data_IF_059349636634
#
_entry.id   IF_059349636634
#
_cell.length_a   1.000
_cell.length_b   1.000
_cell.length_c   1.000
_cell.angle_alpha   90.00
_cell.angle_beta   90.00
_cell.angle_gamma   90.00
#
_symmetry.space_group_name_H-M   'P 1'
#
loop_
_entity.id
_entity.type
_entity.pdbx_description
1 polymer ?
#
# COMPACT_ATOMS: atom_id res chain seq x y z
N UNK A 1 -20.84 -2.29 13.80
CA UNK A 1 -21.07 -1.59 13.33
C UNK A 1 -20.95 -0.29 13.14
N UNK A 2 -19.62 0.39 12.86
CA UNK A 2 -19.64 1.99 12.79
C UNK A 2 -19.89 2.59 12.23
N UNK A 3 -20.34 3.80 13.14
CA UNK A 3 -21.49 4.86 12.65
C UNK A 3 -20.95 5.59 11.93
N UNK A 4 -21.56 6.89 10.89
CA UNK A 4 -20.44 7.93 9.90
C UNK A 4 -19.53 8.88 11.09
N UNK A 5 -20.06 9.23 12.28
CA UNK A 5 -19.19 9.77 12.97
C UNK A 5 -18.01 9.27 13.51
N UNK A 6 -17.62 8.44 13.68
CA UNK A 6 -16.89 7.15 13.92
C UNK A 6 -15.84 7.38 12.86
N UNK A 7 -16.75 6.83 12.00
CA UNK A 7 -16.05 6.64 10.37
C UNK A 7 -15.29 7.72 9.48
N UNK A 8 -15.84 9.02 10.43
CA UNK A 8 -14.89 10.45 9.98
C UNK A 8 -14.07 11.06 10.43
N UNK A 9 -13.95 10.10 11.99
CA UNK A 9 -12.94 10.74 13.01
C UNK A 9 -11.55 11.11 12.68
N UNK A 10 -10.69 12.18 13.20
CA UNK A 10 -9.60 12.25 12.56
C UNK A 10 -8.51 11.19 13.29
N UNK A 11 -7.18 11.29 12.29
CA UNK A 11 -6.32 10.36 13.00
C UNK A 11 -5.80 10.71 14.09
N UNK A 12 -5.70 9.42 14.75
CA UNK A 12 -4.95 9.52 16.09
C UNK A 12 -3.96 10.42 16.61
N UNK A 13 -3.41 10.81 15.53
CA UNK A 13 -2.20 11.31 15.75
C UNK A 13 -2.19 12.39 14.79
N UNK A 14 -2.95 13.39 14.56
CA UNK A 14 -2.53 14.39 13.37
C UNK A 14 -2.20 15.63 13.18
N UNK A 15 -1.92 15.88 14.63
CA UNK A 15 -1.00 16.77 14.99
C UNK A 15 -0.18 16.71 15.17
N UNK A 16 0.38 15.07 15.75
CA UNK A 16 2.04 14.81 16.05
C UNK A 16 3.09 15.49 15.37
N UNK A 17 4.10 16.05 15.65
CA UNK A 17 5.03 16.54 15.53
C UNK A 17 5.96 15.23 14.83
N UNK A 18 6.03 15.39 13.67
CA UNK A 18 6.60 14.44 12.78
C UNK A 18 8.59 14.32 12.75
N UNK A 19 8.76 13.25 12.75
CA UNK A 19 10.41 13.40 13.13
C UNK A 19 11.17 13.88 11.95
N UNK A 20 12.43 14.38 11.57
CA UNK A 20 13.32 14.79 10.35
C UNK A 20 13.13 13.42 9.64
N UNK A 21 12.83 13.40 8.83
CA UNK A 21 13.19 12.80 7.46
C UNK A 21 13.80 12.89 6.44
N UNK A 22 14.59 11.85 5.66
CA UNK A 22 14.24 10.61 5.60
C UNK A 22 14.89 9.70 6.87
N UNK A 23 14.16 9.04 7.96
CA UNK A 23 14.26 8.27 8.64
C UNK A 23 16.01 7.43 8.43
N UNK A 24 16.56 7.23 9.14
CA UNK A 24 18.00 6.40 9.63
C UNK A 24 17.77 5.13 8.91
N UNK A 25 18.33 4.45 8.30
CA UNK A 25 18.54 2.87 8.17
C UNK A 25 17.83 1.98 9.65
N UNK A 26 17.32 1.30 9.47
CA UNK A 26 17.01 0.27 10.69
C UNK A 26 18.00 -1.05 10.28
N UNK A 27 18.33 -1.94 11.60
CA UNK A 27 18.84 -3.16 11.40
C UNK A 27 18.75 -3.93 10.20
N UNK A 28 17.13 -3.95 9.88
CA UNK A 28 16.29 -4.59 9.33
C UNK A 28 16.55 -4.44 7.57
N UNK A 29 16.11 -3.08 7.62
CA UNK A 29 16.64 -2.32 6.63
C UNK A 29 17.91 -3.01 5.95
N UNK A 30 18.97 -2.45 6.60
CA UNK A 30 20.27 -2.88 6.57
C UNK A 30 20.82 -4.26 6.08
N UNK A 31 19.99 -5.84 7.10
CA UNK A 31 20.06 -6.65 6.26
C UNK A 31 19.52 -7.13 5.45
N UNK A 32 18.44 -6.61 4.59
CA UNK A 32 18.03 -6.59 3.08
C UNK A 32 18.57 -6.22 2.69
N UNK A 33 19.07 -4.60 2.57
CA UNK A 33 20.43 -4.21 1.31
C UNK A 33 21.33 -5.38 1.15
N UNK A 34 22.55 -5.88 2.36
CA UNK A 34 23.44 -6.73 2.29
C UNK A 34 22.82 -8.18 1.60
N UNK A 35 21.61 -8.36 2.10
CA UNK A 35 21.67 -9.91 1.54
C UNK A 35 20.73 -9.80 0.09
N UNK A 36 20.36 -8.50 -0.26
CA UNK A 36 20.15 -8.69 -1.70
C UNK A 36 21.58 -8.26 -2.51
N UNK A 37 22.76 -7.12 -1.91
CA UNK A 37 23.63 -7.52 -2.46
C UNK A 37 24.77 -8.79 -2.61
N UNK A 38 24.45 -9.35 -1.80
CA UNK A 38 25.16 -11.12 -2.08
C UNK A 38 24.24 -11.97 -2.84
N UNK A 39 22.55 -11.46 -3.33
CA UNK A 39 22.01 -12.59 -3.85
C UNK A 39 21.28 -12.27 -5.03
N UNK A 40 22.43 -13.42 -6.09
CA UNK A 40 22.28 -12.63 -7.39
C UNK A 40 20.67 -12.76 -7.90
N UNK A 41 19.87 -12.12 -8.90
CA UNK A 41 18.63 -11.61 -9.16
C UNK A 41 18.01 -13.26 -9.17
N UNK A 42 18.85 -14.29 -10.30
CA UNK A 42 17.90 -15.63 -10.25
C UNK A 42 17.89 -16.86 -9.52
N UNK A 43 18.52 -16.08 -8.38
CA UNK A 43 18.70 -16.78 -7.25
C UNK A 43 18.11 -16.37 -5.86
N UNK A 44 17.37 -15.43 -6.17
CA UNK A 44 16.55 -14.63 -5.11
C UNK A 44 15.21 -15.46 -4.26
N UNK A 45 14.57 -15.94 -5.44
CA UNK A 45 13.39 -17.15 -5.17
C UNK A 45 14.20 -18.04 -4.07
N UNK A 46 15.19 -18.93 -4.34
CA UNK A 46 15.90 -19.79 -3.78
C UNK A 46 16.33 -19.30 -2.30
N UNK A 47 17.08 -18.35 -2.95
CA UNK A 47 17.85 -17.72 -1.22
C UNK A 47 16.53 -17.55 -0.05
N UNK A 48 15.79 -16.64 -1.04
CA UNK A 48 14.77 -16.25 -0.11
C UNK A 48 14.10 -17.32 0.68
N UNK A 49 13.82 -18.32 0.33
CA UNK A 49 13.04 -19.92 0.74
C UNK A 49 13.64 -20.36 2.13
N UNK A 50 15.05 -19.69 2.32
CA UNK A 50 15.85 -20.38 3.28
C UNK A 50 15.88 -18.93 4.59
N UNK A 51 15.44 -18.03 4.34
CA UNK A 51 15.29 -16.62 5.13
C UNK A 51 13.88 -17.00 5.64
N UNK A 52 12.39 -17.09 4.79
CA UNK A 52 11.06 -17.44 4.96
C UNK A 52 10.42 -18.60 4.58
N UNK A 53 11.06 -19.44 5.34
CA UNK A 53 10.76 -21.35 5.15
C UNK A 53 9.31 -21.84 5.50
N UNK A 54 8.06 -20.67 5.37
CA UNK A 54 6.46 -20.20 5.20
C UNK A 54 6.50 -20.99 3.51
N UNK A 55 7.61 -20.37 2.42
CA UNK A 55 7.27 -20.83 1.01
C UNK A 55 7.80 -21.83 0.88
N UNK A 56 8.41 -22.52 2.12
CA UNK A 56 8.89 -24.22 1.52
C UNK A 56 7.14 -24.84 2.56
N UNK A 57 6.30 -24.53 2.71
CA UNK A 57 4.82 -25.04 3.04
C UNK A 57 3.74 -25.20 1.74
N UNK A 58 3.15 -25.90 1.81
CA UNK A 58 2.39 -25.55 0.53
C UNK A 58 1.24 -25.57 1.22
N UNK A 59 0.26 -24.61 0.46
CA UNK A 59 -0.77 -24.00 0.99
C UNK A 59 -1.75 -25.21 1.22
N UNK A 60 -2.51 -25.10 2.08
CA UNK A 60 -3.80 -26.54 2.54
C UNK A 60 -4.14 -26.43 4.14
N UNK A 61 -5.52 -26.93 3.82
CA UNK A 61 -6.35 -26.50 5.24
C UNK A 61 -5.26 -27.36 6.18
N UNK A 62 -5.30 -26.22 7.85
CA UNK A 62 -4.79 -26.76 8.77
C UNK A 62 -3.09 -26.85 8.23
N UNK A 63 -2.47 -26.27 7.29
CA UNK A 63 -1.12 -25.81 7.11
C UNK A 63 -0.03 -25.32 8.33
N UNK A 64 -0.92 -24.68 8.88
CA UNK A 64 -0.06 -24.00 10.44
C UNK A 64 0.32 -25.55 11.14
N UNK A 65 -0.53 -26.50 11.58
CA UNK A 65 -0.48 -27.24 12.56
C UNK A 65 0.41 -28.31 12.15
N UNK A 66 0.92 -28.49 10.69
CA UNK A 66 1.73 -29.72 9.89
C UNK A 66 2.96 -29.06 11.02
N UNK A 67 3.47 -30.49 10.80
CA UNK A 67 5.19 -30.68 11.12
C UNK A 67 5.84 -30.17 10.84
N UNK A 68 5.46 -29.85 8.97
CA UNK A 68 6.80 -29.05 8.54
C UNK A 68 6.32 -27.64 9.06
N UNK A 69 5.21 -27.08 8.88
CA UNK A 69 5.11 -25.39 9.20
C UNK A 69 5.69 -25.27 10.57
N UNK A 70 5.50 -26.37 11.51
CA UNK A 70 5.65 -26.34 13.19
C UNK A 70 8.01 -26.22 13.18
N UNK A 71 8.07 -27.40 12.27
CA UNK A 71 9.47 -27.07 11.99
C UNK A 71 10.32 -25.92 11.73
N UNK A 72 9.69 -26.15 10.12
CA UNK A 72 10.34 -25.48 9.18
C UNK A 72 10.11 -23.65 9.70
N UNK A 73 9.11 -23.55 10.17
CA UNK A 73 8.45 -21.83 10.39
C UNK A 73 8.83 -21.53 11.67
N UNK A 74 8.35 -21.98 12.31
CA UNK A 74 8.12 -21.89 14.06
C UNK A 74 9.35 -21.84 14.82
N UNK A 75 10.66 -23.11 14.76
CA UNK A 75 11.70 -24.05 15.07
C UNK A 75 12.96 -23.62 14.32
N UNK A 76 12.85 -23.20 13.01
CA UNK A 76 13.57 -22.79 12.06
C UNK A 76 14.45 -23.64 11.77
N UNK A 77 14.27 -24.92 11.90
CA UNK A 77 14.79 -26.66 11.18
C UNK A 77 15.28 -26.29 9.26
N UNK A 78 16.15 -26.78 9.53
CA UNK A 78 16.82 -27.05 8.16
C UNK A 78 16.03 -27.80 7.51
N UNK A 79 15.71 -27.79 6.17
CA UNK A 79 14.83 -28.68 5.68
C UNK A 79 15.21 -29.46 5.04
N UNK A 80 14.75 -30.47 4.93
CA UNK A 80 15.26 -32.21 4.35
C UNK A 80 14.40 -32.30 2.97
N UNK A 81 15.49 -33.17 2.12
CA UNK A 81 15.19 -33.50 1.34
C UNK A 81 13.84 -33.32 0.58
N UNK A 82 13.00 -34.36 1.34
CA UNK A 82 11.21 -34.25 1.40
C UNK A 82 10.73 -33.08 0.92
N UNK A 83 11.49 -32.58 2.29
CA UNK A 83 10.30 -31.15 2.19
C UNK A 83 10.87 -30.40 0.98
N UNK A 84 12.15 -30.45 0.66
CA UNK A 84 12.05 -29.43 -0.92
C UNK A 84 11.36 -30.23 -2.00
N UNK A 85 11.40 -31.48 -2.14
CA UNK A 85 10.58 -32.12 -2.89
C UNK A 85 9.15 -31.48 -3.32
N UNK A 86 8.53 -31.26 -2.25
CA UNK A 86 6.58 -30.82 -2.30
C UNK A 86 6.68 -29.93 -1.97
N UNK A 87 8.09 -28.93 -1.64
CA UNK A 87 7.73 -27.56 -1.99
C UNK A 87 7.33 -26.87 -2.95
N UNK A 88 6.52 -25.95 -2.94
CA UNK A 88 5.91 -24.79 -4.08
C UNK A 88 6.87 -24.71 -4.98
N UNK A 89 6.19 -24.37 -5.74
CA UNK A 89 7.11 -24.30 -6.75
C UNK A 89 6.45 -22.64 -7.29
N UNK A 90 7.49 -21.85 -8.30
CA UNK A 90 6.72 -20.59 -8.90
C UNK A 90 6.40 -21.40 -10.72
N UNK A 91 5.19 -20.75 -11.05
CA UNK A 91 5.05 -21.02 -12.06
C UNK A 91 5.57 -20.19 -12.94
N UNK A 92 5.97 -18.68 -12.89
CA UNK A 92 7.08 -18.31 -14.01
C UNK A 92 8.03 -17.42 -12.89
N UNK A 93 8.90 -18.63 -12.56
CA UNK A 93 10.19 -17.82 -11.19
C UNK A 93 10.82 -16.64 -11.96
N UNK A 94 10.73 -16.28 -13.40
CA UNK A 94 11.30 -15.27 -14.61
C UNK A 94 11.25 -13.82 -13.75
N UNK A 95 9.72 -14.17 -13.90
CA UNK A 95 8.87 -13.09 -13.25
C UNK A 95 8.83 -12.67 -12.00
N UNK A 96 9.48 -12.92 -11.03
CA UNK A 96 9.80 -12.63 -9.65
C UNK A 96 11.18 -11.93 -9.70
N UNK A 97 10.95 -11.20 -8.94
CA UNK A 97 12.22 -10.07 -8.43
C UNK A 97 11.56 -9.58 -6.88
N UNK A 98 13.00 -9.38 -6.48
CA UNK A 98 12.81 -8.78 -5.15
C UNK A 98 13.63 -7.47 -5.53
N UNK A 99 13.25 -6.10 -4.94
CA UNK A 99 13.86 -5.12 -5.05
C UNK A 99 13.52 -4.20 -3.85
N UNK A 100 14.07 -2.89 -3.26
CA UNK A 100 13.98 -2.32 -2.05
C UNK A 100 13.27 -1.10 -2.46
N UNK A 101 12.54 -0.51 -2.12
CA UNK A 101 11.95 0.58 -2.47
C UNK A 101 12.37 1.21 -1.32
N UNK A 102 13.23 2.50 -1.60
CA UNK A 102 13.28 3.75 -0.69
C UNK A 102 12.74 4.55 -0.67
N UNK A 103 12.01 4.93 0.48
CA UNK A 103 10.71 5.75 1.21
C UNK A 103 11.26 6.55 2.65
N UNK A 104 11.17 7.70 2.05
CA UNK A 104 11.61 8.43 3.48
C UNK A 104 11.20 8.41 4.87
N UNK A 105 9.99 7.10 5.34
CA UNK A 105 9.81 6.51 6.23
C UNK A 105 10.55 5.14 6.51
N UNK A 106 11.55 5.23 5.92
CA UNK A 106 11.74 3.62 5.83
C UNK A 106 12.09 2.94 5.07
N UNK A 107 13.19 2.06 4.20
CA UNK A 107 12.93 1.33 3.34
C UNK A 107 12.19 -0.05 3.43
N UNK A 108 11.81 -0.52 2.36
CA UNK A 108 10.92 -1.99 2.38
C UNK A 108 11.22 -2.71 1.13
N UNK A 109 11.44 -4.03 1.57
CA UNK A 109 11.70 -4.99 0.25
C UNK A 109 10.65 -5.26 -0.10
N UNK A 110 10.80 -5.52 -1.84
CA UNK A 110 9.38 -5.55 -2.15
C UNK A 110 9.87 -6.46 -2.80
N UNK A 111 8.65 -7.83 -3.05
CA UNK A 111 8.43 -9.10 -4.03
C UNK A 111 7.34 -8.60 -5.33
N UNK A 112 8.37 -8.30 -6.14
CA UNK A 112 7.18 -7.88 -7.59
C UNK A 112 7.14 -9.52 -8.21
N UNK A 113 5.90 -9.97 -8.74
CA UNK A 113 5.61 -11.16 -9.31
C UNK A 113 4.31 -11.15 -10.88
N UNK A 114 4.76 -11.24 -11.61
CA UNK A 114 4.27 -10.89 -13.22
C UNK A 114 3.46 -12.23 -13.43
N UNK A 115 3.13 -13.75 -12.26
CA UNK A 115 2.26 -14.66 -12.56
C UNK A 115 0.98 -13.88 -11.25
N UNK A 116 -0.10 -14.51 -11.83
CA UNK A 116 -1.46 -13.94 -11.29
C UNK A 116 -1.36 -15.30 -9.58
N UNK A 117 -1.23 -16.61 -10.22
CA UNK A 117 -1.30 -17.86 -9.57
C UNK A 117 0.46 -17.77 -8.47
N UNK A 118 1.59 -17.20 -8.86
CA UNK A 118 2.11 -16.93 -8.14
C UNK A 118 1.98 -16.09 -6.69
N UNK A 119 1.48 -14.76 -7.57
CA UNK A 119 0.87 -13.66 -6.46
C UNK A 119 0.41 -14.33 -5.29
N UNK A 120 -1.21 -15.41 -5.92
CA UNK A 120 -1.71 -15.59 -4.74
C UNK A 120 -1.16 -16.67 -4.41
N UNK A 121 -0.22 -17.39 -4.72
CA UNK A 121 0.30 -18.56 -3.92
C UNK A 121 1.22 -18.22 -2.79
N UNK A 122 2.27 -17.05 -3.38
CA UNK A 122 3.12 -16.17 -2.28
C UNK A 122 2.32 -15.36 -0.96
N UNK A 123 1.34 -14.74 -1.47
CA UNK A 123 0.17 -14.39 -0.62
C UNK A 123 -0.33 -15.14 0.36
N UNK A 124 -0.68 -16.88 0.11
CA UNK A 124 -1.45 -17.58 1.18
C UNK A 124 -0.18 -18.04 1.86
N UNK A 125 1.21 -18.56 1.55
CA UNK A 125 2.08 -18.75 1.79
C UNK A 125 3.09 -17.64 3.57
N UNK A 126 2.77 -16.36 3.20
CA UNK A 126 3.43 -14.95 3.69
C UNK A 126 2.19 -14.88 4.88
N UNK A 127 0.90 -14.32 4.05
CA UNK A 127 0.00 -13.44 4.86
C UNK A 127 -1.05 -13.92 5.52
N UNK A 128 -1.23 -15.44 4.98
CA UNK A 128 -2.72 -16.19 5.15
C UNK A 128 -1.88 -17.37 6.13
N UNK A 129 -0.38 -17.93 6.24
CA UNK A 129 -0.10 -19.11 7.34
C UNK A 129 -0.05 -20.15 6.47
N UNK A 130 -0.24 -20.00 5.29
CA UNK A 130 -0.16 -20.95 4.32
C UNK A 130 -1.51 -22.33 4.13
N UNK A 131 -2.55 -21.36 4.98
CA UNK A 131 -3.51 -21.42 4.32
C UNK A 131 -4.51 -21.32 3.29
N UNK A 132 -5.08 -22.68 2.87
CA UNK A 132 -5.85 -22.16 1.65
C UNK A 132 -6.89 -20.99 0.92
N UNK A 133 -6.42 -20.01 1.92
CA UNK A 133 -7.29 -18.70 2.07
C UNK A 133 -7.72 -18.18 0.40
N UNK A 134 -9.19 -17.93 -0.13
CA UNK A 134 -9.43 -16.70 -1.07
C UNK A 134 -8.85 -16.00 -1.37
N UNK A 135 -7.73 -15.37 -2.13
CA UNK A 135 -7.50 -14.27 -2.75
C UNK A 135 -8.48 -13.53 -3.39
N UNK A 136 -9.25 -12.27 -3.52
CA UNK A 136 -9.69 -12.07 -4.43
C UNK A 136 -9.21 -11.57 -6.17
N UNK A 137 -9.49 -11.65 -6.83
CA UNK A 137 -8.82 -11.63 -7.86
C UNK A 137 -8.61 -10.07 -8.37
N UNK A 138 -9.04 -9.18 -7.50
CA UNK A 138 -8.71 -7.65 -7.66
C UNK A 138 -7.81 -7.21 -7.09
N UNK A 139 -7.62 -8.12 -6.15
CA UNK A 139 -6.21 -7.64 -4.73
C UNK A 139 -4.97 -8.24 -5.79
N UNK A 140 -4.06 -7.00 -6.03
CA UNK A 140 -2.61 -6.72 -6.81
C UNK A 140 -1.47 -6.66 -5.74
N UNK A 141 -2.35 -6.07 -4.70
CA UNK A 141 -1.12 -5.95 -3.70
C UNK A 141 -1.58 -6.63 -2.13
N UNK A 142 -0.17 -6.54 -1.55
CA UNK A 142 -0.35 -6.32 -0.11
C UNK A 142 0.87 -5.91 0.71
N UNK A 143 0.77 -5.07 1.77
CA UNK A 143 1.65 -5.33 2.89
C UNK A 143 1.70 -6.37 3.93
N UNK A 144 2.51 -7.12 4.16
CA UNK A 144 2.12 -8.34 4.81
C UNK A 144 3.59 -8.01 5.97
N UNK A 145 2.85 -7.94 6.82
CA UNK A 145 3.86 -7.70 8.45
C UNK A 145 4.08 -8.22 9.60
N UNK A 146 4.81 -8.73 10.47
CA UNK A 146 4.71 -9.33 11.61
C UNK A 146 5.66 -10.91 11.06
N UNK A 147 6.32 -11.24 10.01
CA UNK A 147 6.47 -12.30 9.27
C UNK A 147 7.58 -12.80 10.21
N UNK A 148 7.67 -14.11 10.34
CA UNK A 148 8.97 -14.66 11.07
C UNK A 148 10.08 -14.84 9.64
N UNK A 149 11.09 -14.39 9.71
CA UNK A 149 12.06 -14.60 9.29
C UNK A 149 13.42 -15.06 9.92
N UNK A 150 13.76 -15.88 9.78
CA UNK A 150 15.02 -16.71 10.27
C UNK A 150 16.52 -15.87 9.76
N UNK A 151 16.50 -15.27 9.15
CA UNK A 151 17.51 -14.38 8.70
C UNK A 151 17.82 -13.33 9.87
N UNK A 152 17.14 -12.88 9.58
CA UNK A 152 16.79 -11.34 10.71
C UNK A 152 16.87 -12.18 12.22
N UNK A 153 16.04 -12.98 12.54
CA UNK A 153 15.85 -13.79 13.61
C UNK A 153 17.48 -14.56 14.11
N UNK A 154 18.34 -14.85 13.40
CA UNK A 154 19.98 -15.18 13.26
C UNK A 154 20.79 -13.64 13.50
N UNK A 155 20.09 -13.02 13.09
CA UNK A 155 21.28 -11.91 12.90
C UNK A 155 21.16 -10.78 14.10
N UNK A 156 19.55 -10.64 14.59
CA UNK A 156 19.14 -9.27 15.35
C UNK A 156 18.92 -10.13 16.45
N UNK A 157 17.47 -10.38 16.73
CA UNK A 157 16.63 -10.86 17.92
C UNK A 157 15.35 -11.74 17.32
N UNK A 158 14.92 -12.67 18.58
CA UNK A 158 13.97 -13.27 17.74
C UNK A 158 12.55 -12.87 18.15
N UNK A 159 12.51 -11.67 18.40
CA UNK A 159 11.37 -10.89 18.23
C UNK A 159 11.38 -9.95 17.21
N UNK A 160 12.34 -10.44 16.30
CA UNK A 160 12.14 -8.85 15.08
C UNK A 160 11.25 -9.80 13.84
N UNK A 161 10.65 -9.07 13.53
CA UNK A 161 9.63 -9.48 12.32
C UNK A 161 9.92 -8.46 11.16
N UNK A 162 10.05 -9.51 10.09
CA UNK A 162 9.79 -8.57 8.42
C UNK A 162 8.16 -8.40 8.62
N UNK A 163 8.72 -6.90 7.68
CA UNK A 163 7.28 -5.87 7.02
C UNK A 163 8.04 -6.66 5.33
N UNK A 164 7.11 -6.88 4.51
CA UNK A 164 7.34 -6.95 2.54
C UNK A 164 6.38 -6.53 2.06
N UNK A 165 6.37 -6.22 1.04
CA UNK A 165 5.25 -5.59 -0.04
C UNK A 165 5.77 -6.76 -0.86
N UNK A 166 3.91 -7.63 -1.63
CA UNK A 166 4.02 -8.35 -2.31
C UNK A 166 3.10 -7.56 -3.54
N UNK A 167 3.81 -7.41 -4.68
CA UNK A 167 2.87 -6.80 -5.56
C UNK A 167 2.85 -7.20 -7.07
N UNK A 168 1.87 -7.53 -7.97
CA UNK A 168 1.54 -8.45 -9.24
C UNK A 168 1.57 -7.37 -10.24
N UNK A 169 2.38 -7.92 -10.98
CA UNK A 169 2.30 -7.09 -12.78
C UNK A 169 0.70 -7.16 -12.87
N UNK A 170 -0.17 -6.34 -12.75
CA UNK A 170 -1.52 -5.90 -13.32
C UNK A 170 -1.49 -4.23 -13.80
N UNK A 171 -2.90 -3.69 -14.60
CA UNK A 171 -3.48 -2.72 -14.46
C UNK A 171 -3.79 -1.86 -13.45
N UNK A 172 -3.43 -1.09 -12.85
CA UNK A 172 -4.54 -0.32 -11.18
C UNK A 172 -5.96 -0.14 -11.47
N UNK A 173 -6.30 -1.11 -10.45
CA UNK A 173 -7.40 -0.60 -10.27
C UNK A 173 -8.24 -1.17 -10.95
N UNK A 174 -7.67 -2.67 -12.12
CA UNK A 174 -8.40 -3.27 -13.57
C UNK A 174 -9.05 -1.78 -14.46
N UNK A 175 -8.19 -0.91 -14.55
CA UNK A 175 -8.50 0.07 -15.06
C UNK A 175 -7.85 -0.15 -16.61
N UNK A 176 -8.44 0.09 -17.69
CA UNK A 176 -7.82 -0.35 -19.11
C UNK A 176 -7.51 1.11 -19.49
N UNK A 177 -6.01 1.05 -20.11
CA UNK A 177 -4.65 1.87 -20.99
C UNK A 177 -5.81 2.55 -21.21
N UNK A 178 -7.04 2.94 -22.27
CA UNK A 178 -7.77 3.42 -22.87
C UNK A 178 -8.37 4.48 -22.16
N UNK A 179 -8.90 4.45 -20.59
CA UNK A 179 -9.34 5.38 -19.89
C UNK A 179 -8.15 6.07 -18.93
N UNK A 180 -7.01 5.84 -19.02
CA UNK A 180 -5.82 6.46 -18.77
C UNK A 180 -5.28 7.73 -19.88
N UNK A 181 -5.48 9.22 -19.53
CA UNK A 181 -5.01 10.32 -20.30
C UNK A 181 -3.70 10.17 -21.16
N UNK A 182 -3.97 10.34 -22.17
CA UNK A 182 -2.90 10.13 -22.96
C UNK A 182 -3.14 8.74 -23.53
N UNK A 183 -3.67 7.80 -23.17
CA UNK A 183 -3.59 6.78 -23.66
C UNK A 183 -2.65 5.59 -23.87
N UNK A 184 -1.65 5.15 -22.75
CA UNK A 184 -0.64 4.73 -22.75
C UNK A 184 -0.41 3.48 -24.00
N UNK A 185 0.23 3.08 -24.01
CA UNK A 185 0.46 1.53 -24.13
C UNK A 185 0.25 0.59 -22.71
N UNK A 186 -0.22 -0.53 -23.25
CA UNK A 186 -0.34 -1.68 -22.00
C UNK A 186 0.80 -1.78 -21.14
N UNK A 187 1.86 -2.01 -22.18
CA UNK A 187 3.59 -2.35 -21.76
C UNK A 187 3.85 -1.24 -20.54
N UNK A 188 3.40 0.41 -21.07
CA UNK A 188 3.60 2.02 -20.73
C UNK A 188 2.39 1.81 -19.14
N UNK A 189 1.21 1.55 -19.03
CA UNK A 189 0.43 1.42 -18.40
C UNK A 189 0.71 0.33 -17.08
N UNK A 190 0.85 -0.77 -17.19
CA UNK A 190 1.70 -1.85 -16.44
C UNK A 190 2.88 -1.36 -15.09
N UNK A 191 3.70 -0.73 -16.37
CA UNK A 191 5.15 0.01 -15.52
C UNK A 191 4.38 0.84 -14.29
N UNK A 192 3.28 2.24 -14.97
CA UNK A 192 2.71 2.74 -14.41
C UNK A 192 2.18 2.50 -13.54
N UNK A 193 1.08 1.61 -13.41
CA UNK A 193 0.50 0.96 -12.27
C UNK A 193 1.27 0.31 -11.27
N UNK A 194 2.82 0.00 -12.05
CA UNK A 194 3.17 -0.63 -10.71
C UNK A 194 3.92 0.45 -10.08
N UNK A 195 4.38 1.78 -9.84
CA UNK A 195 4.76 2.96 -9.54
C UNK A 195 3.63 3.23 -8.74
N UNK A 196 2.38 3.41 -9.12
CA UNK A 196 1.02 3.59 -8.34
C UNK A 196 0.96 2.43 -6.98
N UNK A 197 0.75 1.86 -7.57
CA UNK A 197 0.74 0.50 -6.50
C UNK A 197 1.69 0.88 -5.26
N UNK A 198 2.75 0.81 -5.67
CA UNK A 198 3.98 0.73 -4.85
C UNK A 198 3.70 1.87 -4.31
N UNK A 199 3.23 3.25 -4.41
CA UNK A 199 3.71 4.59 -3.70
C UNK A 199 2.41 4.79 -2.89
N UNK A 200 0.91 3.72 -3.59
CA UNK A 200 -0.45 3.59 -2.85
C UNK A 200 0.38 2.89 -1.33
N UNK A 201 0.82 1.80 -1.60
CA UNK A 201 1.45 0.79 -0.50
C UNK A 201 2.18 1.60 1.14
N UNK A 202 3.26 2.15 0.36
CA UNK A 202 4.20 3.24 0.72
C UNK A 202 3.28 4.22 2.00
N UNK A 203 2.18 4.87 1.24
CA UNK A 203 1.39 5.97 1.79
C UNK A 203 1.28 5.14 3.35
N UNK A 204 0.00 4.37 3.04
CA UNK A 204 -0.74 3.52 4.12
C UNK A 204 0.88 3.16 5.50
N UNK A 205 1.75 2.82 4.54
CA UNK A 205 2.77 2.49 5.93
C UNK A 205 3.07 3.77 6.39
N UNK A 206 3.33 4.78 5.52
CA UNK A 206 3.87 6.43 6.15
C UNK A 206 2.65 6.83 7.38
N UNK A 207 1.75 6.52 6.94
CA UNK A 207 0.87 6.70 7.94
C UNK A 207 0.23 6.25 9.37
N UNK A 208 0.45 4.67 8.98
CA UNK A 208 1.03 4.03 10.46
C UNK A 208 2.09 4.35 11.03
N UNK A 209 2.75 4.92 10.28
CA UNK A 209 4.05 5.20 10.91
C UNK A 209 4.29 6.99 11.67
N UNK A 210 3.66 7.86 10.82
CA UNK A 210 3.66 8.94 11.07
C UNK A 210 2.53 9.61 12.13
N UNK A 211 1.05 9.29 11.81
CA UNK A 211 -0.15 9.46 12.54
C UNK A 211 -0.46 8.43 13.12
N UNK A 212 0.12 6.96 13.63
CA UNK A 212 -0.21 6.09 14.52
C UNK A 212 -1.14 5.12 13.70
N UNK A 213 -1.56 5.30 12.94
CA UNK A 213 -2.67 4.36 12.45
C UNK A 213 -2.92 4.65 10.67
N UNK A 214 -3.37 3.15 10.03
CA UNK A 214 -3.97 2.62 8.94
C UNK A 214 -5.15 1.92 8.63
N UNK A 215 -6.10 2.91 8.14
CA UNK A 215 -7.67 2.18 8.17
C UNK A 215 -8.02 2.08 7.06
N UNK A 216 -8.70 1.24 7.14
CA UNK A 216 -9.18 0.61 5.91
C UNK A 216 -10.57 1.12 5.05
N UNK A 217 -10.31 2.41 5.08
CA UNK A 217 -11.66 3.21 4.72
C UNK A 217 -11.40 4.31 3.86
N UNK A 218 -12.68 5.12 3.07
CA UNK A 218 -12.68 5.50 1.63
C UNK A 218 -11.62 6.80 2.42
N UNK A 219 -11.15 7.56 3.43
CA UNK A 219 -10.25 8.63 3.08
C UNK A 219 -8.77 7.99 3.26
N UNK A 220 -8.44 6.99 3.95
CA UNK A 220 -7.37 6.78 3.74
C UNK A 220 -6.76 5.98 2.25
N UNK A 221 -7.77 5.16 1.76
CA UNK A 221 -7.56 5.34 -0.08
C UNK A 221 -7.57 6.58 -0.62
N UNK A 222 -8.41 7.39 -0.54
CA UNK A 222 -8.07 9.03 -0.95
C UNK A 222 -6.22 9.38 -1.21
N UNK A 223 -5.90 9.73 -0.05
CA UNK A 223 -4.56 9.86 0.42
C UNK A 223 -3.46 9.17 0.12
N UNK A 224 -3.65 7.43 -0.06
CA UNK A 224 -2.98 6.49 -0.88
C UNK A 224 -3.18 6.98 -2.21
N UNK A 225 -4.13 6.82 -2.93
CA UNK A 225 -4.09 6.84 -4.24
C UNK A 225 -3.51 8.51 -4.87
N UNK A 226 -3.87 9.58 -4.40
CA UNK A 226 -3.68 11.03 -4.80
C UNK A 226 -2.03 10.67 -4.35
N UNK A 227 -1.56 10.36 -3.54
CA UNK A 227 0.11 9.90 -3.60
C UNK A 227 0.58 9.10 -4.59
N UNK A 228 -0.38 8.14 -4.78
CA UNK A 228 0.82 7.08 -6.01
C UNK A 228 0.43 7.35 -7.05
N UNK A 229 -0.93 8.00 -7.46
CA UNK A 229 -1.24 8.16 -8.97
C UNK A 229 -0.57 10.01 -8.86
N UNK A 230 -0.46 10.13 -8.42
CA UNK A 230 0.66 11.76 -8.31
C UNK A 230 1.95 11.39 -8.98
N UNK A 231 2.84 10.33 -8.19
CA UNK A 231 4.22 9.87 -8.64
C UNK A 231 4.28 9.24 -9.30
N UNK A 232 3.22 8.22 -9.92
CA UNK A 232 3.18 7.13 -11.10
C UNK A 232 3.35 7.99 -12.31
N UNK A 233 1.37 9.08 -12.50
CA UNK A 233 1.04 9.80 -13.71
C UNK A 233 1.27 11.22 -13.42
N UNK A 234 2.21 11.97 -12.53
CA UNK A 234 2.45 13.30 -12.65
C UNK A 234 1.13 14.29 -11.95
N UNK A 235 0.02 13.66 -11.84
CA UNK A 235 -1.32 14.34 -11.29
C UNK A 235 -1.87 13.35 -10.96
N UNK A 236 -3.01 14.33 -10.22
CA UNK A 236 -4.09 13.27 -9.49
C UNK A 236 -5.26 13.91 -10.33
N UNK A 237 -6.22 12.63 -10.78
CA UNK A 237 -7.47 12.83 -11.24
C UNK A 237 -8.41 12.37 -10.57
N UNK A 238 -9.25 13.55 -10.12
CA UNK A 238 -10.79 12.77 -8.93
C UNK A 238 -11.95 11.54 -9.69
N UNK A 239 -11.51 11.73 -11.41
CA UNK A 239 -12.67 11.01 -12.23
C UNK A 239 -11.82 9.07 -12.31
N UNK A 240 -10.51 9.43 -12.26
CA UNK A 240 -9.66 8.10 -12.53
C UNK A 240 -9.85 7.25 -10.90
N UNK A 241 -9.74 8.52 -9.64
CA UNK A 241 -10.30 7.66 -8.42
C UNK A 241 -11.38 6.98 -8.23
N UNK A 242 -12.51 7.89 -8.53
CA UNK A 242 -13.94 7.12 -8.38
C UNK A 242 -13.80 5.95 -9.18
N UNK A 243 -13.37 5.92 -10.62
CA UNK A 243 -13.69 4.37 -11.29
C UNK A 243 -12.61 3.54 -10.94
N UNK A 244 -11.82 3.69 -10.22
CA UNK A 244 -10.74 3.19 -9.46
C UNK A 244 -11.14 2.34 -8.18
N UNK A 245 -12.51 3.29 -7.60
CA UNK A 245 -13.33 2.42 -6.31
C UNK A 245 -14.46 1.72 -6.75
N UNK A 246 -14.93 1.75 -8.01
CA UNK A 246 -16.02 1.47 -8.67
C UNK A 246 -17.56 2.00 -8.05
N UNK A 247 -17.36 3.39 -8.12
CA UNK A 247 -18.01 4.43 -7.71
C UNK A 247 -19.37 5.24 -8.83
N UNK A 248 -20.50 5.01 -8.65
CA UNK A 248 -20.93 5.82 -9.63
C UNK A 248 -21.06 7.38 -9.16
N UNK A 249 -21.63 8.21 -10.09
CA UNK A 249 -21.68 9.57 -9.47
C UNK A 249 -22.62 10.59 -8.69
N UNK A 250 -23.43 9.23 -8.35
CA UNK A 250 -24.38 9.11 -7.27
C UNK A 250 -24.22 8.97 -5.83
N UNK A 251 -22.92 8.57 -5.77
CA UNK A 251 -21.98 7.79 -4.69
C UNK A 251 -22.45 6.29 -4.71
N UNK A 252 -23.64 5.83 -5.04
CA UNK A 252 -23.49 4.19 -5.51
C UNK A 252 -22.78 3.89 -5.64
N UNK A 253 -22.35 2.68 -5.03
CA UNK A 253 -21.70 1.53 -5.59
C UNK A 253 -21.81 0.16 -6.45
N UNK A 254 -21.06 -0.06 -7.49
CA UNK A 254 -20.79 -1.30 -8.10
C UNK A 254 -20.75 -2.65 -7.74
N UNK A 255 -21.51 -3.53 -7.97
CA UNK A 255 -21.68 -5.05 -7.57
C UNK A 255 -20.26 -5.37 -7.20
N UNK A 256 -19.42 -5.48 -7.99
CA UNK A 256 -17.90 -5.73 -7.93
C UNK A 256 -17.16 -4.83 -7.50
N UNK A 257 -17.36 -3.87 -6.99
CA UNK A 257 -16.61 -2.63 -6.59
C UNK A 257 -15.61 -2.93 -5.50
N UNK A 258 -14.63 -2.05 -5.71
CA UNK A 258 -13.72 -2.06 -4.45
C UNK A 258 -13.84 -1.04 -3.41
N UNK A 259 -15.12 0.01 -3.94
CA UNK A 259 -15.60 0.44 -2.38
C UNK A 259 -15.85 -0.18 -1.41
N UNK A 260 -16.60 -1.66 -1.83
CA UNK A 260 -17.45 -2.40 -0.69
C UNK A 260 -16.59 -2.51 0.78
N UNK A 261 -14.85 -2.87 -0.26
CA UNK A 261 -14.09 -3.10 1.71
C UNK A 261 -13.95 -2.26 2.26
N UNK A 262 -14.03 -0.98 1.54
CA UNK A 262 -13.19 0.50 2.69
C UNK A 262 -15.05 1.01 3.28
N UNK A 263 -16.13 -0.11 3.16
CA UNK A 263 -17.42 0.62 3.58
C UNK A 263 -18.02 -0.71 4.66
N UNK A 264 -17.24 -1.82 4.30
CA UNK A 264 -17.68 -3.03 5.15
C UNK A 264 -18.01 -2.62 6.86
N UNK A 265 -17.40 -1.82 7.29
CA UNK A 265 -17.40 -1.88 8.89
C UNK A 265 -18.34 -0.75 9.22
N UNK A 266 -18.82 0.08 8.76
CA UNK A 266 -19.45 1.54 8.25
C UNK A 266 -21.24 0.83 8.05
N UNK A 267 -22.12 1.44 8.99
CA UNK A 267 -23.51 1.55 8.57
C UNK A 267 -24.17 1.38 6.95
N UNK A 268 -25.12 -0.03 6.41
CA UNK A 268 -25.07 0.34 5.02
C UNK A 268 -26.16 1.57 4.97
N UNK A 269 -26.90 1.90 5.79
CA UNK A 269 -27.44 3.03 5.80
C UNK A 269 -26.35 4.40 5.24
N UNK A 270 -25.62 4.46 5.73
CA UNK A 270 -24.62 5.84 5.79
C UNK A 270 -23.47 5.12 4.10
N UNK A 271 -23.40 4.31 3.88
CA UNK A 271 -22.70 3.81 2.66
C UNK A 271 -22.86 4.99 1.30
N UNK A 272 -23.80 4.76 1.18
CA UNK A 272 -23.58 6.30 -0.38
C UNK A 272 -23.46 7.34 0.37
N UNK A 273 -23.90 7.93 1.61
CA UNK A 273 -23.12 9.30 2.22
C UNK A 273 -21.83 9.11 2.43
N UNK A 274 -21.13 8.35 2.62
CA UNK A 274 -19.52 8.58 2.86
C UNK A 274 -18.64 8.34 1.01
N UNK A 275 -19.49 7.55 0.91
CA UNK A 275 -19.03 7.71 -1.18
C UNK A 275 -18.94 9.29 -2.07
N UNK A 276 -20.53 9.58 -1.56
CA UNK A 276 -20.18 11.14 -1.67
C UNK A 276 -19.58 11.64 -1.65
N UNK A 277 -19.07 12.07 0.11
CA UNK A 277 -17.87 12.62 0.85
C UNK A 277 -16.59 12.18 -0.05
N UNK A 278 -16.23 11.14 0.08
CA UNK A 278 -15.42 10.95 -0.80
C UNK A 278 -15.10 11.45 -2.22
N UNK A 279 -16.29 10.97 -2.80
CA UNK A 279 -15.77 11.90 -4.37
C UNK A 279 -15.95 13.34 -4.15
N UNK A 280 -16.68 14.16 -3.43
CA UNK A 280 -16.59 16.03 -2.96
C UNK A 280 -15.35 15.76 -2.62
N UNK A 281 -14.46 15.29 -1.89
CA UNK A 281 -13.07 15.29 -1.00
C UNK A 281 -11.74 15.42 -2.50
N UNK A 282 -12.14 14.20 -3.02
CA UNK A 282 -11.32 14.23 -4.32
C UNK A 282 -11.22 15.17 -5.72
N UNK A 283 -12.78 15.72 -5.68
CA UNK A 283 -12.83 16.84 -6.53
C UNK A 283 -12.05 17.77 -5.67
N UNK A 284 -12.35 18.11 -4.81
CA UNK A 284 -11.45 19.29 -4.37
C UNK A 284 -10.06 19.23 -3.87
N UNK A 285 -9.43 18.01 -4.19
CA UNK A 285 -8.26 17.55 -3.95
C UNK A 285 -7.47 17.96 -5.20
N UNK A 286 -8.02 17.61 -6.40
CA UNK A 286 -7.79 17.78 -7.51
C UNK A 286 -7.34 19.37 -8.00
N UNK A 287 -8.22 20.24 -7.49
CA UNK A 287 -8.69 21.50 -7.72
C UNK A 287 -7.50 22.29 -7.06
N UNK A 288 -7.17 21.86 -5.90
CA UNK A 288 -6.18 22.41 -5.11
C UNK A 288 -4.89 21.85 -5.57
N UNK A 289 -4.25 20.91 -5.67
CA UNK A 289 -3.82 20.24 -6.82
C UNK A 289 -3.23 21.13 -7.78
N UNK A 290 -4.01 21.59 -8.80
CA UNK A 290 -3.92 22.36 -10.07
C UNK A 290 -3.89 23.64 -9.69
N UNK A 291 -4.16 24.39 -8.68
CA UNK A 291 -3.93 25.10 -8.45
C UNK A 291 -2.74 25.59 -7.48
N UNK A 292 -2.54 25.02 -7.24
CA UNK A 292 -1.13 24.79 -6.38
C UNK A 292 -1.11 25.44 -4.58
N UNK A 293 -2.37 25.07 -4.42
CA UNK A 293 -3.23 25.00 -2.96
C UNK A 293 -2.36 24.16 -1.87
N UNK A 294 -1.98 23.09 -2.52
CA UNK A 294 -1.51 21.91 -1.48
C UNK A 294 0.11 21.50 -1.98
N UNK A 295 0.60 21.04 -1.07
CA UNK A 295 2.38 20.97 -1.70
C UNK A 295 2.31 19.70 -2.75
N UNK A 296 3.36 19.95 -3.62
CA UNK A 296 3.45 18.71 -4.81
C UNK A 296 4.12 18.22 -4.07
N UNK A 297 5.08 18.07 -3.03
CA UNK A 297 6.28 16.82 -2.21
C UNK A 297 4.92 16.03 -1.70
N UNK A 298 5.32 14.66 -1.88
CA UNK A 298 4.78 13.49 -1.62
C UNK A 298 4.69 13.70 -0.35
N UNK A 299 5.66 13.96 0.84
CA UNK A 299 5.47 13.47 2.18
C UNK A 299 4.41 15.27 3.21
N UNK A 300 5.31 16.33 2.74
CA UNK A 300 4.06 17.68 3.16
C UNK A 300 2.82 17.43 2.46
N UNK A 301 2.72 16.85 1.00
CA UNK A 301 0.95 16.38 1.03
C UNK A 301 0.26 15.78 1.85
N UNK A 302 0.89 14.21 2.41
CA UNK A 302 0.90 13.43 3.26
C UNK A 302 0.24 14.06 4.70
N UNK A 303 1.07 15.25 4.95
CA UNK A 303 0.96 15.82 6.39
C UNK A 303 0.17 16.75 6.11
N UNK A 304 -0.31 17.68 5.23
CA UNK A 304 -1.83 18.48 4.87
C UNK A 304 -2.95 17.64 4.75
N UNK A 305 -3.13 16.09 4.03
CA UNK A 305 -4.42 15.45 4.18
C UNK A 305 -4.46 14.58 5.34
N UNK A 306 -3.30 14.13 6.21
CA UNK A 306 -3.93 13.73 7.46
C UNK A 306 -4.41 14.65 8.65
N UNK A 307 -4.43 15.74 8.60
CA UNK A 307 -5.03 16.93 9.39
C UNK A 307 -6.55 16.93 8.83
N UNK A 308 -6.86 16.64 7.85
CA UNK A 308 -8.40 16.34 7.26
C UNK A 308 -9.42 14.76 7.93
N UNK A 309 -10.66 15.58 7.64
CA UNK A 309 -11.77 14.26 7.83
C UNK A 309 -12.44 14.24 6.55
N UNK A 310 -12.95 13.10 5.95
CA UNK A 310 -13.84 12.53 5.15
C UNK A 310 -15.25 13.63 5.07
N UNK A 311 -15.26 14.25 6.07
CA UNK A 311 -16.89 14.83 6.42
C UNK A 311 -16.59 16.05 6.33
N UNK A 312 -15.04 16.98 5.94
CA UNK A 312 -15.27 18.29 5.95
C UNK A 312 -14.59 18.82 4.65
N UNK A 313 -14.80 19.44 4.33
CA UNK A 313 -13.85 20.30 3.23
C UNK A 313 -12.55 20.10 3.35
N UNK A 314 -11.43 20.17 2.20
CA UNK A 314 -9.70 20.47 2.33
C UNK A 314 -9.63 21.76 2.71
N UNK A 315 -8.44 21.62 3.69
CA UNK A 315 -8.10 23.07 3.94
C UNK A 315 -6.75 23.30 3.02
N UNK A 316 -6.92 24.73 2.66
CA UNK A 316 -5.98 25.48 2.01
C UNK A 316 -4.32 25.32 2.80
N UNK A 317 -2.98 24.93 2.62
CA UNK A 317 -2.07 25.72 3.54
C UNK A 317 -1.53 26.87 2.99
N UNK A 318 -1.23 27.57 1.91
CA UNK A 318 -1.26 28.79 1.11
C UNK A 318 -1.96 29.80 2.21
N UNK A 319 -1.40 30.52 2.74
CA UNK A 319 -1.82 32.18 3.24
C UNK A 319 -2.30 32.81 1.98
N UNK A 320 -3.21 33.14 2.22
CA UNK A 320 -3.72 33.71 1.34
C UNK A 320 -3.10 35.16 1.34
N UNK A 321 -2.66 35.89 0.34
CA UNK A 321 -2.12 37.41 0.84
C UNK A 321 -3.25 38.34 1.19
N UNK A 322 -2.88 38.92 2.27
CA UNK A 322 -3.67 39.56 2.71
C UNK A 322 -3.83 41.14 1.85
N UNK A 323 -5.21 40.88 1.05
CA UNK A 323 -5.38 42.11 0.35
C UNK A 323 -5.98 43.06 1.00
N UNK A 324 -5.22 43.72 2.13
CA UNK A 324 -6.12 44.69 3.06
C UNK A 324 -4.95 45.13 4.30
N UNK A 325 -4.32 45.95 3.00
CA UNK A 325 -3.11 46.82 3.30
C UNK A 325 -2.64 48.05 2.12
N UNK A 326 -3.57 48.30 1.44
CA UNK A 326 -3.05 49.85 0.08
C UNK A 326 -4.26 50.56 0.26
N UNK A 327 -4.51 51.10 1.21
CA UNK A 327 -5.71 52.14 1.03
C UNK A 327 -5.16 52.95 2.17
N UNK A 328 -3.98 53.91 2.65
CA UNK A 328 -4.19 54.89 3.33
C UNK A 328 -2.60 55.49 3.24
N UNK A 329 -2.54 56.36 1.71
CA UNK A 329 -1.66 57.65 1.77
C UNK A 329 -2.17 58.84 1.74
N UNK A 330 -2.57 59.73 2.51
CA UNK A 330 -3.24 60.93 2.54
C UNK A 330 -2.03 61.82 2.24
N UNK A 331 -2.04 62.91 0.81
CA UNK A 331 -1.02 63.97 0.86
C UNK A 331 -0.81 64.33 2.11
N UNK A 332 0.30 64.82 2.55
CA UNK A 332 0.78 66.37 2.79
C UNK A 332 1.75 66.80 2.01
#
# INVERSE_FOLDING_TARGET
>A
MQDLQDYCKPFSKADAIWPALPLPPDAIELWWRRWLLATAKDNQWQALRAELPQLLVTPQPLARLSDRYQRLVLRGESPQPKDLEVAPRLRDPKGFSITIANHPCGAKPVLSVSDHDDFVLIMRCLAHRCEPIPVQGTVHAQAVAGLIHWGLIRELDVKDRCQILILHRAPYSSLSASSIPGSPSLDQWIKQSQIWRLEHELAHIACRKLVGEMRINLFDELLADAIGMKTALGHFQAELFRQGLGLNLDGTIQDDARAHLYVQQLDPNDHVAACQMVLARANELEQMLNTKQLPSDSIKLLKSLTRSTLDQALKSNVKTPNTSRLSNKKPC
#
